data_IF_979083317832
#
_entry.id   IF_979083317832
#
_cell.length_a   1.000
_cell.length_b   1.000
_cell.length_c   1.000
_cell.angle_alpha   90.00
_cell.angle_beta   90.00
_cell.angle_gamma   90.00
#
_symmetry.space_group_name_H-M   'P 1'
#
loop_
_entity.id
_entity.type
_entity.pdbx_description
1 polymer ?
#
# COMPACT_ATOMS: atom_id res chain seq x y z
N UNK A 1 -8.00 -14.56 8.22
CA UNK A 1 -7.86 -15.51 9.57
C UNK A 1 -8.70 -17.00 9.47
N UNK A 2 -9.57 -17.03 8.89
CA UNK A 2 -10.57 -18.51 8.60
C UNK A 2 -9.67 -19.26 8.17
N UNK A 3 -9.13 -18.68 6.57
CA UNK A 3 -7.86 -19.56 6.15
C UNK A 3 -7.17 -20.17 6.38
N UNK A 4 -6.48 -19.73 7.51
CA UNK A 4 -5.27 -20.14 8.40
C UNK A 4 -5.79 -20.59 9.51
N UNK A 5 -7.26 -20.45 10.20
CA UNK A 5 -7.73 -21.20 11.36
C UNK A 5 -7.46 -20.52 12.65
N UNK A 6 -6.91 -19.15 12.56
CA UNK A 6 -6.41 -18.46 13.77
C UNK A 6 -7.41 -17.17 14.07
N UNK A 7 -7.28 -17.04 15.20
CA UNK A 7 -8.10 -15.90 15.77
C UNK A 7 -7.24 -14.97 15.16
N UNK A 8 -8.10 -13.50 15.25
CA UNK A 8 -7.14 -11.88 14.91
C UNK A 8 -6.54 -11.68 15.84
N UNK A 9 -6.37 -11.92 17.09
CA UNK A 9 -5.66 -11.92 18.40
C UNK A 9 -4.19 -12.26 17.67
N UNK A 10 -4.29 -13.64 17.73
CA UNK A 10 -3.01 -14.43 17.47
C UNK A 10 -2.24 -14.21 15.71
N UNK A 11 -3.10 -13.79 14.49
CA UNK A 11 -2.70 -13.07 13.66
C UNK A 11 -1.95 -11.65 14.19
N UNK A 12 -2.40 -10.79 15.04
CA UNK A 12 -1.82 -9.60 15.57
C UNK A 12 -0.51 -10.22 16.54
N UNK A 13 -0.46 -10.76 17.26
CA UNK A 13 0.68 -10.99 17.79
C UNK A 13 1.58 -11.79 16.95
N UNK A 14 1.83 -12.56 16.05
CA UNK A 14 2.00 -12.90 15.34
C UNK A 14 2.95 -11.82 13.98
N UNK A 15 2.07 -10.90 13.60
CA UNK A 15 2.70 -9.84 13.39
C UNK A 15 3.73 -8.46 14.05
N UNK A 16 3.14 -8.69 15.09
CA UNK A 16 4.34 -7.51 16.40
C UNK A 16 5.15 -8.72 16.51
N UNK A 17 5.11 -9.65 16.86
CA UNK A 17 6.30 -10.46 17.34
C UNK A 17 7.54 -10.55 15.86
N UNK A 18 7.11 -10.89 15.22
CA UNK A 18 7.97 -11.17 13.49
C UNK A 18 8.13 -9.82 12.81
N UNK A 19 7.21 -8.76 12.57
CA UNK A 19 7.34 -7.71 11.57
C UNK A 19 6.84 -6.28 12.77
N UNK A 20 7.34 -6.01 14.08
CA UNK A 20 7.37 -5.22 14.61
C UNK A 20 6.06 -3.93 14.20
N UNK A 21 4.94 -5.16 13.75
CA UNK A 21 4.19 -3.90 13.51
C UNK A 21 2.63 -4.53 12.84
N UNK A 22 1.39 -4.21 12.79
CA UNK A 22 0.41 -4.92 13.02
C UNK A 22 0.08 -5.48 11.40
N UNK A 23 -0.53 -6.00 11.03
CA UNK A 23 -1.22 -7.01 10.07
C UNK A 23 -1.48 -5.65 9.17
N UNK A 24 -2.41 -4.84 9.50
CA UNK A 24 -2.93 -3.84 8.64
C UNK A 24 -2.05 -2.64 8.03
N UNK A 25 -0.83 -2.41 8.57
CA UNK A 25 -0.07 -1.60 8.32
C UNK A 25 0.56 -2.34 7.52
N UNK A 26 1.25 -3.49 7.47
CA UNK A 26 2.26 -4.86 6.70
C UNK A 26 1.29 -4.28 5.49
N UNK A 27 0.12 -4.91 5.31
CA UNK A 27 -0.47 -5.35 4.24
C UNK A 27 -0.74 -3.68 3.45
N UNK A 28 -0.80 -2.72 3.88
CA UNK A 28 -0.73 -1.34 3.41
C UNK A 28 0.79 -1.13 2.95
N UNK A 29 1.80 -1.67 3.40
CA UNK A 29 3.03 -1.37 3.05
C UNK A 29 2.97 -2.49 1.86
N UNK A 30 2.98 -3.38 1.87
CA UNK A 30 2.66 -4.22 0.53
C UNK A 30 1.87 -3.57 -0.47
N UNK A 31 0.67 -3.08 -0.66
CA UNK A 31 -0.29 -2.46 -1.54
C UNK A 31 0.64 -0.59 -1.93
N UNK A 32 1.33 0.04 -0.96
CA UNK A 32 2.10 0.88 -1.70
C UNK A 32 3.05 0.69 -2.14
N UNK A 33 3.66 -0.28 -2.39
CA UNK A 33 4.78 -0.96 -2.93
C UNK A 33 4.38 -1.66 -4.47
N UNK A 34 3.18 -2.02 -4.24
CA UNK A 34 2.73 -2.89 -5.69
C UNK A 34 2.33 -1.60 -6.25
N UNK A 35 1.64 -0.64 -5.60
CA UNK A 35 1.14 0.68 -6.30
C UNK A 35 2.23 1.29 -6.97
N UNK A 36 3.82 1.33 -5.90
CA UNK A 36 4.58 2.20 -7.06
C UNK A 36 5.35 1.85 -8.37
N UNK A 37 4.96 0.41 -8.05
CA UNK A 37 5.82 -0.48 -9.95
C UNK A 37 4.75 -0.16 -10.45
N UNK A 38 3.22 -0.25 -10.12
CA UNK A 38 2.43 -0.01 -11.36
C UNK A 38 2.17 1.23 -12.03
N UNK A 39 2.83 2.15 -10.80
CA UNK A 39 2.68 3.85 -11.40
C UNK A 39 4.15 4.06 -12.05
N UNK A 40 5.43 3.05 -11.82
CA UNK A 40 6.42 3.21 -12.95
C UNK A 40 6.16 1.76 -14.28
N UNK A 41 5.74 1.14 -14.41
CA UNK A 41 5.03 0.61 -15.29
C UNK A 41 3.61 1.08 -16.08
N UNK A 42 3.02 2.23 -15.65
CA UNK A 42 1.73 2.72 -16.53
C UNK A 42 2.05 3.10 -17.89
N UNK A 43 0.77 2.82 -18.72
CA UNK A 43 0.44 2.97 -19.84
C UNK A 43 0.38 4.25 -20.13
N UNK A 44 0.63 5.07 -21.54
CA UNK A 44 0.10 6.29 -21.84
C UNK A 44 -1.10 6.53 -21.38
N UNK A 45 -2.61 5.57 -21.39
CA UNK A 45 -3.64 5.70 -21.21
C UNK A 45 -4.08 5.47 -19.56
N UNK A 46 -3.03 5.47 -18.75
CA UNK A 46 -3.16 5.33 -17.68
C UNK A 46 -3.81 6.52 -16.88
N UNK A 47 -4.75 6.15 -15.73
CA UNK A 47 -5.00 7.07 -15.09
C UNK A 47 -4.65 7.00 -13.60
N UNK A 48 -3.83 8.00 -13.23
CA UNK A 48 -3.34 8.20 -12.00
C UNK A 48 -4.60 7.60 -10.44
N UNK A 49 -5.99 8.17 -10.87
CA UNK A 49 -7.08 8.25 -10.24
C UNK A 49 -7.40 6.92 -9.85
N UNK A 50 -7.34 6.08 -11.43
CA UNK A 50 -7.87 4.48 -11.63
C UNK A 50 -7.47 3.33 -10.78
N UNK A 51 -5.80 3.57 -11.15
CA UNK A 51 -5.12 3.02 -10.34
C UNK A 51 -4.49 3.13 -9.02
N UNK A 52 -4.81 4.43 -8.49
CA UNK A 52 -4.61 4.15 -6.24
C UNK A 52 -5.87 3.92 -6.14
N UNK A 53 -6.80 3.51 -7.05
CA UNK A 53 -8.32 3.02 -6.53
C UNK A 53 -8.31 1.75 -6.62
N UNK A 54 -7.64 0.74 -7.43
CA UNK A 54 -7.56 -0.57 -7.53
C UNK A 54 -6.69 -1.10 -6.53
N UNK A 55 -5.76 0.09 -6.36
CA UNK A 55 -5.03 -0.40 -4.98
C UNK A 55 -5.51 -0.24 -3.61
N UNK A 56 -6.96 0.24 -3.76
CA UNK A 56 -7.56 0.44 -2.18
C UNK A 56 -7.21 2.07 -1.77
N UNK A 57 -6.38 2.93 -2.51
CA UNK A 57 -6.61 4.08 -1.66
C UNK A 57 -7.34 5.45 -2.18
N UNK A 58 -8.30 5.21 -1.36
CA UNK A 58 -9.11 6.45 -2.03
C UNK A 58 -9.21 7.84 -1.31
N UNK A 59 -8.41 8.13 -0.28
CA UNK A 59 -7.86 9.40 0.24
C UNK A 59 -6.81 9.64 -0.25
N UNK A 60 -6.73 10.78 -0.87
CA UNK A 60 -6.01 11.29 -2.52
C UNK A 60 -4.45 11.85 -1.16
N UNK A 61 -5.08 12.59 0.02
CA UNK A 61 -3.89 13.46 0.71
C UNK A 61 -3.40 12.66 2.00
N UNK A 62 -4.40 11.40 2.55
CA UNK A 62 -3.37 10.33 3.02
C UNK A 62 -2.33 9.29 2.77
N UNK A 63 -2.99 9.20 1.15
CA UNK A 63 -1.92 8.16 0.06
C UNK A 63 -0.62 9.18 -0.11
N UNK A 64 -0.93 10.13 0.01
CA UNK A 64 0.25 11.01 -0.86
C UNK A 64 0.99 11.43 0.93
N UNK A 65 1.04 11.31 1.88
CA UNK A 65 1.56 11.60 3.01
C UNK A 65 2.12 9.70 3.53
N UNK A 66 1.70 9.11 2.90
CA UNK A 66 1.85 7.45 3.26
C UNK A 66 2.96 7.17 2.20
N UNK A 67 2.84 7.70 1.09
CA UNK A 67 3.85 7.32 -0.01
C UNK A 67 4.95 8.56 0.02
N UNK A 68 4.85 9.59 0.41
CA UNK A 68 6.26 10.20 0.76
C UNK A 68 6.71 9.91 1.81
N UNK A 69 6.02 9.62 2.71
CA UNK A 69 6.96 9.14 3.92
C UNK A 69 7.45 7.98 3.80
N UNK A 70 7.64 6.99 2.45
CA UNK A 70 8.07 5.23 2.12
C UNK A 70 8.83 5.77 1.08
N UNK A 71 9.03 6.62 -0.05
CA UNK A 71 9.65 6.68 -1.11
C UNK A 71 10.34 8.31 -0.97
N UNK A 72 9.81 9.38 -0.76
CA UNK A 72 10.69 10.46 -0.86
C UNK A 72 9.85 11.01 -1.78
N UNK A 73 8.85 10.52 -2.61
CA UNK A 73 8.27 11.32 -3.42
C UNK A 73 7.20 11.10 -3.73
N UNK A 74 5.84 11.96 -4.43
CA UNK A 74 4.47 11.80 -4.50
C UNK A 74 4.16 11.04 -5.57
N UNK A 75 2.84 10.16 -5.22
CA UNK A 75 2.61 9.29 -6.70
C UNK A 75 2.27 9.86 -7.65
N UNK A 76 2.31 10.94 -7.70
CA UNK A 76 2.06 11.62 -8.71
C UNK A 76 3.45 12.13 -9.49
N UNK A 77 4.28 12.46 -9.21
CA UNK A 77 5.42 12.50 -9.53
C UNK A 77 5.98 11.39 -10.13
N UNK A 78 6.19 9.89 -8.77
CA UNK A 78 6.45 8.79 -10.25
C UNK A 78 5.56 8.53 -11.14
N UNK A 79 4.05 9.10 -11.30
CA UNK A 79 3.35 9.11 -12.23
C UNK A 79 3.80 9.44 -13.91
N UNK A 80 4.36 10.80 -13.88
CA UNK A 80 4.91 11.83 -14.55
C UNK A 80 6.10 11.23 -15.20
N UNK A 81 6.98 10.58 -14.64
CA UNK A 81 8.14 9.59 -14.98
C UNK A 81 8.16 8.88 -15.96
#
# INVERSE_FOLDING_TARGET
CEELKISQRTLEYIFKDYYQMSPQKYFKHLRLHALHKELQQKNKQSNLSDITQEFGFYHRGQLARDYHKRFGEFPSETFRR
#
